data_IF_769396340220
#
_entry.id   IF_769396340220
#
_cell.length_a   1.000
_cell.length_b   1.000
_cell.length_c   1.000
_cell.angle_alpha   90.00
_cell.angle_beta   90.00
_cell.angle_gamma   90.00
#
_symmetry.space_group_name_H-M   'P 1'
#
loop_
_entity.id
_entity.type
_entity.pdbx_description
1 polymer ?
#
# COMPACT_ATOMS: atom_id res chain seq x y z
N UNK A 1 -1.27 9.23 9.93
CA UNK A 1 -1.52 8.64 11.29
C UNK A 1 -1.00 8.30 11.83
N UNK A 2 -0.97 8.71 13.28
CA UNK A 2 -0.45 8.52 14.39
C UNK A 2 -0.72 7.01 14.61
N UNK A 3 0.48 5.84 14.42
CA UNK A 3 0.12 4.39 14.69
C UNK A 3 -0.93 4.33 16.21
N UNK A 4 -1.95 3.68 15.91
CA UNK A 4 -2.78 3.23 16.68
C UNK A 4 -2.14 2.58 18.03
N UNK A 5 -2.21 3.40 19.15
CA UNK A 5 -1.52 1.92 20.53
C UNK A 5 -1.76 0.81 20.18
N UNK A 6 -0.55 -0.11 20.47
CA UNK A 6 -1.24 -1.59 20.61
C UNK A 6 -2.47 -2.25 21.14
N UNK A 7 -2.46 -1.60 22.55
CA UNK A 7 -3.57 -1.68 23.26
C UNK A 7 -5.51 -1.69 22.26
N UNK A 8 -5.22 -0.34 21.86
CA UNK A 8 -6.68 -0.02 20.80
C UNK A 8 -6.36 -0.91 19.43
N UNK A 9 -5.66 -1.28 18.89
CA UNK A 9 -5.55 -2.21 18.10
C UNK A 9 -6.09 -3.54 18.12
N UNK A 10 -5.31 -4.07 19.37
CA UNK A 10 -6.21 -5.33 20.00
C UNK A 10 -7.44 -4.98 20.27
N UNK A 11 -7.76 -4.23 20.57
CA UNK A 11 -9.35 -4.04 21.29
C UNK A 11 -10.55 -3.96 20.21
N UNK A 12 -9.74 -3.24 18.68
CA UNK A 12 -10.43 -3.64 17.65
C UNK A 12 -10.32 -4.70 16.89
N UNK A 13 -9.79 -5.79 17.22
CA UNK A 13 -9.71 -6.91 16.22
C UNK A 13 -10.66 -7.83 16.43
N UNK A 14 -11.50 -7.79 17.46
CA UNK A 14 -13.06 -9.19 17.26
C UNK A 14 -14.28 -8.28 16.02
N UNK A 15 -13.86 -6.77 16.21
CA UNK A 15 -14.98 -6.45 15.74
C UNK A 15 -14.53 -6.36 13.72
N UNK A 16 -13.12 -6.01 13.82
CA UNK A 16 -12.30 -6.10 12.43
C UNK A 16 -12.50 -7.65 11.95
N UNK A 17 -12.37 -8.99 12.78
CA UNK A 17 -12.87 -10.16 12.57
C UNK A 17 -14.10 -10.48 12.10
N UNK A 18 -15.14 -9.89 12.97
CA UNK A 18 -16.39 -9.94 12.60
C UNK A 18 -17.13 -9.26 11.05
N UNK A 19 -16.71 -8.22 11.32
CA UNK A 19 -17.21 -7.28 9.76
C UNK A 19 -16.10 -8.12 8.77
N UNK A 20 -15.20 -8.83 8.80
CA UNK A 20 -14.37 -8.96 7.57
C UNK A 20 -14.85 -10.08 7.44
N UNK A 21 -14.89 -11.33 7.97
CA UNK A 21 -16.47 -12.14 7.35
C UNK A 21 -17.43 -12.39 7.12
N UNK A 22 -18.17 -11.22 7.45
CA UNK A 22 -19.54 -10.73 7.15
C UNK A 22 -19.37 -9.86 5.58
N UNK A 23 -18.57 -8.94 5.89
CA UNK A 23 -18.64 -7.89 4.36
C UNK A 23 -17.93 -9.06 2.83
N UNK A 24 -18.58 -8.78 2.02
CA UNK A 24 -18.12 -9.17 0.48
C UNK A 24 -16.42 -9.48 0.46
N UNK A 25 -15.77 -10.67 -0.29
CA UNK A 25 -14.81 -10.43 -0.27
C UNK A 25 -13.85 -9.58 -1.23
N UNK A 26 -14.41 -9.32 -2.20
CA UNK A 26 -14.19 -8.21 -2.94
C UNK A 26 -14.91 -7.31 -3.30
N UNK A 27 -14.62 -6.02 -3.32
CA UNK A 27 -15.43 -4.77 -4.39
C UNK A 27 -14.26 -4.33 -5.53
N UNK A 28 -14.75 -3.96 -6.61
CA UNK A 28 -14.45 -3.82 -7.73
C UNK A 28 -14.72 -1.76 -7.97
N UNK A 29 -13.93 -1.34 -8.82
CA UNK A 29 -14.55 -0.21 -9.27
C UNK A 29 -15.34 -0.16 -10.21
N UNK A 30 -16.02 0.75 -11.05
CA UNK A 30 -16.59 0.60 -12.54
C UNK A 30 -17.16 1.90 -12.71
N UNK A 31 -16.94 2.22 -14.05
CA UNK A 31 -17.04 3.78 -14.67
C UNK A 31 -18.54 3.39 -14.67
N UNK A 32 -19.40 4.09 -14.60
CA UNK A 32 -20.68 3.75 -15.15
C UNK A 32 -20.82 5.51 -16.18
N UNK A 33 -20.87 4.81 -17.37
CA UNK A 33 -20.39 5.74 -18.22
C UNK A 33 -21.87 6.91 -19.01
N UNK A 34 -23.16 6.24 -18.37
CA UNK A 34 -25.23 6.97 -18.68
C UNK A 34 -24.70 8.06 -17.81
N UNK A 35 -23.97 7.34 -16.45
CA UNK A 35 -24.01 8.36 -15.38
C UNK A 35 -22.72 9.57 -15.15
N UNK A 36 -21.70 9.59 -16.11
CA UNK A 36 -20.00 9.90 -16.15
C UNK A 36 -19.27 9.65 -14.88
N UNK A 37 -19.75 8.68 -13.95
CA UNK A 37 -19.47 8.39 -12.62
C UNK A 37 -19.01 7.60 -12.13
N UNK A 38 -18.00 7.35 -11.11
CA UNK A 38 -17.35 6.61 -10.64
C UNK A 38 -18.24 5.62 -9.35
N UNK A 39 -18.34 4.38 -9.87
CA UNK A 39 -19.28 3.41 -8.61
C UNK A 39 -17.92 2.29 -7.78
N UNK A 40 -18.12 2.27 -7.06
CA UNK A 40 -17.93 0.86 -6.19
C UNK A 40 -18.59 0.01 -6.18
N UNK A 41 -18.51 -1.48 -6.61
CA UNK A 41 -19.12 -2.52 -6.44
C UNK A 41 -18.91 -3.81 -6.27
N UNK A 42 -20.01 -4.08 -5.62
CA UNK A 42 -19.79 -5.41 -5.30
C UNK A 42 -19.62 -6.50 -6.81
N UNK A 43 -18.77 -7.72 -6.18
CA UNK A 43 -18.76 -8.53 -7.93
C UNK A 43 -19.23 -9.76 -6.61
N UNK A 44 -20.56 -10.52 -7.65
CA UNK A 44 -20.48 -11.85 -7.22
C UNK A 44 -20.00 -12.60 -7.96
N UNK A 45 -18.50 -13.73 -7.73
CA UNK A 45 -18.39 -14.60 -8.43
C UNK A 45 -18.65 -15.47 -9.07
N UNK A 46 -19.96 -16.55 -8.07
CA UNK A 46 -20.72 -17.06 -8.90
C UNK A 46 -21.78 -17.20 -10.00
N UNK A 47 -22.12 -14.96 -10.25
CA UNK A 47 -23.53 -14.87 -10.80
C UNK A 47 -22.71 -13.64 -12.02
N UNK A 48 -21.37 -13.25 -11.73
CA UNK A 48 -20.95 -12.34 -12.50
C UNK A 48 -21.37 -11.14 -12.36
N UNK A 49 -22.30 -10.74 -11.47
CA UNK A 49 -23.36 -9.35 -10.81
C UNK A 49 -22.42 -8.91 -10.43
N UNK A 50 -22.56 -7.49 -10.79
CA UNK A 50 -22.13 -6.17 -10.50
C UNK A 50 -22.88 -5.51 -9.96
N UNK A 51 -23.05 -5.00 -8.54
CA UNK A 51 -24.15 -4.39 -7.68
C UNK A 51 -23.43 -3.35 -7.22
N UNK A 52 -23.74 -1.53 -7.67
CA UNK A 52 -22.86 -0.59 -7.39
C UNK A 52 -23.42 -0.40 -5.64
N UNK A 53 -22.63 -0.28 -4.89
CA UNK A 53 -22.62 -0.03 -3.34
C UNK A 53 -22.51 1.54 -2.83
N UNK A 54 -21.27 2.37 -3.42
CA UNK A 54 -21.31 3.54 -3.38
C UNK A 54 -21.00 4.10 -4.54
N UNK A 55 -21.29 5.58 -4.95
CA UNK A 55 -20.86 6.26 -5.78
C UNK A 55 -19.32 7.23 -5.16
N UNK A 56 -18.16 6.66 -5.51
CA UNK A 56 -16.73 7.54 -5.51
C UNK A 56 -16.83 9.25 -5.85
N UNK A 57 -16.93 9.91 -4.97
CA UNK A 57 -16.90 11.48 -5.84
C UNK A 57 -15.80 12.33 -6.22
N UNK A 58 -15.48 12.92 -6.97
CA UNK A 58 -14.70 13.19 -7.85
C UNK A 58 -13.62 13.56 -7.25
N UNK A 59 -13.99 14.67 -6.05
CA UNK A 59 -12.73 14.94 -5.11
C UNK A 59 -12.16 14.27 -3.92
N UNK A 60 -12.40 12.53 -4.35
CA UNK A 60 -11.76 11.72 -3.06
C UNK A 60 -10.49 11.49 -3.64
N UNK A 61 -9.64 11.52 -2.33
CA UNK A 61 -8.54 11.68 -2.88
C UNK A 61 -7.80 10.41 -3.54
N UNK A 62 -6.66 10.03 -4.38
CA UNK A 62 -6.50 9.11 -4.64
C UNK A 62 -6.11 7.93 -3.56
N UNK A 63 -5.15 7.90 -2.45
CA UNK A 63 -4.95 7.15 -1.16
C UNK A 63 -6.31 6.69 -0.86
N UNK A 64 -7.02 7.54 -0.67
CA UNK A 64 -8.73 7.12 0.21
C UNK A 64 -9.57 6.16 -1.19
N UNK A 65 -9.52 6.48 -2.16
CA UNK A 65 -9.97 5.71 -3.43
C UNK A 65 -9.65 4.40 -3.50
N UNK A 66 -8.09 4.91 -3.30
CA UNK A 66 -7.57 2.99 -3.34
C UNK A 66 -7.88 1.94 -2.07
N UNK A 67 -7.71 3.13 -1.21
CA UNK A 67 -8.27 1.91 0.28
C UNK A 67 -9.37 1.64 -0.17
N UNK A 68 -10.37 2.18 -0.34
CA UNK A 68 -11.91 1.78 -0.72
C UNK A 68 -12.16 0.62 -1.13
N UNK A 69 -11.27 0.80 -2.15
CA UNK A 69 -11.41 -0.23 -3.70
C UNK A 69 -11.07 -1.63 -2.88
N UNK A 70 -10.00 -1.17 -2.07
CA UNK A 70 -8.89 -3.03 -2.07
C UNK A 70 -9.55 -3.43 -0.70
N UNK A 71 -10.05 -2.61 0.71
CA UNK A 71 -10.60 -2.85 1.89
C UNK A 71 -10.51 -3.94 2.22
N UNK A 72 -11.69 -4.69 1.63
CA UNK A 72 -12.27 -6.51 1.68
C UNK A 72 -10.58 -7.42 1.34
N UNK A 73 -9.95 -6.59 0.27
CA UNK A 73 -8.50 -7.75 0.12
C UNK A 73 -7.57 -7.49 0.79
N UNK A 74 -7.16 -6.11 1.27
CA UNK A 74 -6.20 -5.66 2.06
C UNK A 74 -6.87 -6.40 3.30
N UNK A 75 -7.85 -6.05 4.30
CA UNK A 75 -7.82 -6.61 5.40
C UNK A 75 -7.80 -8.29 5.40
N UNK A 76 -8.57 -8.79 4.45
CA UNK A 76 -8.24 -10.16 4.32
C UNK A 76 -6.41 -10.66 4.59
N UNK A 77 -5.94 -10.02 3.59
CA UNK A 77 -4.57 -10.14 3.79
C UNK A 77 -4.12 -10.08 4.95
N UNK A 78 -3.96 -8.43 5.56
CA UNK A 78 -3.82 -8.48 6.87
C UNK A 78 -3.82 -9.80 7.74
N UNK A 79 -5.21 -10.13 8.17
CA UNK A 79 -5.42 -11.07 8.99
C UNK A 79 -4.93 -12.47 8.79
N UNK A 80 -4.56 -12.83 7.41
CA UNK A 80 -3.57 -14.09 6.55
C UNK A 80 -2.67 -13.78 7.24
N UNK A 81 -1.54 -12.71 7.61
CA UNK A 81 -0.46 -12.25 7.48
C UNK A 81 0.12 -12.41 9.23
N UNK A 82 -1.06 -11.77 10.29
CA UNK A 82 -1.31 -11.63 11.27
C UNK A 82 -1.15 -13.00 11.78
N UNK A 83 -2.51 -14.24 11.79
CA UNK A 83 -2.16 -15.52 11.71
C UNK A 83 -1.11 -16.17 11.52
N UNK A 84 -0.42 -16.09 10.35
CA UNK A 84 0.63 -16.86 9.90
C UNK A 84 1.69 -16.48 11.02
N UNK A 85 2.69 -14.99 11.40
CA UNK A 85 3.17 -14.45 11.98
C UNK A 85 2.47 -15.30 12.91
N UNK A 86 1.48 -14.86 13.98
CA UNK A 86 0.85 -15.99 15.10
C UNK A 86 1.64 -17.08 15.89
N UNK A 87 1.19 -17.86 14.47
CA UNK A 87 1.34 -19.28 14.16
C UNK A 87 3.11 -19.45 14.59
N UNK A 88 3.76 -19.08 14.00
CA UNK A 88 5.46 -19.51 14.23
C UNK A 88 6.00 -18.64 15.57
N UNK A 89 5.07 -17.18 15.88
CA UNK A 89 5.13 -17.09 17.38
C UNK A 89 5.55 -18.03 18.37
N UNK A 90 4.10 -18.81 18.50
CA UNK A 90 3.64 -19.97 19.19
C UNK A 90 4.22 -21.16 19.11
N UNK A 91 4.75 -21.55 17.54
CA UNK A 91 5.98 -22.48 17.50
C UNK A 91 7.16 -22.36 18.21
N UNK A 92 7.38 -21.36 18.91
CA UNK A 92 8.25 -20.61 19.24
C UNK A 92 8.42 -20.66 20.90
N UNK A 93 7.18 -20.80 21.16
CA UNK A 93 6.83 -20.83 22.84
C UNK A 93 6.54 -19.54 23.26
N UNK A 94 6.16 -18.63 22.17
CA UNK A 94 5.90 -17.21 22.68
C UNK A 94 4.09 -17.05 22.78
N UNK A 95 3.58 -16.57 23.86
CA UNK A 95 2.19 -16.17 24.41
C UNK A 95 1.30 -15.34 23.22
N UNK A 96 0.53 -15.85 22.74
CA UNK A 96 -0.65 -15.14 22.02
C UNK A 96 -1.30 -13.88 22.97
N UNK A 97 -1.32 -12.75 22.58
CA UNK A 97 -2.24 -11.88 23.02
C UNK A 97 -3.54 -11.66 22.45
N UNK A 98 -3.43 -12.37 21.16
CA UNK A 98 -4.95 -12.63 20.86
C UNK A 98 -5.91 -13.04 21.56
N UNK A 99 -7.11 -12.57 21.75
CA UNK A 99 -8.18 -13.14 22.82
C UNK A 99 -8.93 -14.08 21.86
N UNK A 100 -8.89 -13.85 20.44
CA UNK A 100 -9.73 -14.59 20.11
C UNK A 100 -9.16 -15.36 18.88
N UNK A 101 -9.94 -16.49 17.87
CA UNK A 101 -9.15 -17.25 16.92
C UNK A 101 -9.25 -16.10 15.78
N UNK A 102 -8.29 -16.05 14.81
CA UNK A 102 -8.43 -15.62 13.16
C UNK A 102 -9.17 -16.58 12.55
N UNK A 103 -9.49 -16.25 11.68
CA UNK A 103 -10.36 -17.09 10.61
C UNK A 103 -8.78 -18.04 9.89
N UNK A 104 -9.67 -19.28 9.67
CA UNK A 104 -8.42 -19.71 8.17
C UNK A 104 -8.33 -19.04 6.98
N UNK A 105 -7.21 -19.29 6.27
CA UNK A 105 -6.77 -18.02 5.77
C UNK A 105 -7.82 -17.46 4.40
N UNK A 106 -7.67 -16.41 4.64
CA UNK A 106 -9.03 -15.43 3.94
C UNK A 106 -8.55 -15.84 2.48
N UNK A 107 -7.65 -15.87 2.37
CA UNK A 107 -6.78 -15.37 1.17
C UNK A 107 -5.60 -16.18 0.90
N UNK A 108 -4.64 -16.42 0.07
CA UNK A 108 -3.14 -17.18 -0.35
C UNK A 108 -2.07 -16.48 0.61
N UNK A 109 -1.47 -16.87 1.33
CA UNK A 109 -0.50 -16.59 2.26
C UNK A 109 0.49 -15.66 1.36
N UNK A 110 1.15 -16.16 -0.26
CA UNK A 110 1.90 -15.69 -1.03
C UNK A 110 1.04 -14.10 -1.63
N UNK A 111 -0.42 -14.05 -1.85
CA UNK A 111 -0.91 -13.06 -2.39
C UNK A 111 -1.00 -11.84 -0.98
N UNK A 112 -1.01 -12.75 0.69
CA UNK A 112 -1.00 -11.92 1.02
C UNK A 112 0.59 -11.24 1.78
N UNK A 113 1.41 -12.04 1.24
CA UNK A 113 3.04 -11.15 1.42
C UNK A 113 2.84 -10.30 0.14
N UNK A 114 2.18 -10.45 -0.99
CA UNK A 114 2.76 -9.70 -2.01
C UNK A 114 1.84 -8.53 -1.87
N UNK A 115 0.89 -8.10 -1.47
CA UNK A 115 0.18 -7.21 -0.65
C UNK A 115 0.57 -6.64 -0.08
N UNK A 116 1.27 -6.31 1.35
CA UNK A 116 2.20 -5.78 2.28
C UNK A 116 2.69 -5.16 1.93
N UNK A 117 3.50 -4.22 1.01
CA UNK A 117 4.51 -3.25 1.03
C UNK A 117 3.09 -2.33 0.55
N UNK A 118 2.12 -2.59 -0.75
CA UNK A 118 1.35 -1.56 -0.94
C UNK A 118 0.39 -1.23 0.11
N UNK A 119 -0.23 -2.06 0.97
CA UNK A 119 -1.33 -2.09 2.20
C UNK A 119 -0.51 -1.16 2.94
N UNK A 120 0.96 -1.30 3.36
CA UNK A 120 1.67 -0.66 4.40
C UNK A 120 1.78 1.05 3.80
N UNK A 121 1.80 1.08 2.59
CA UNK A 121 2.83 2.26 1.90
C UNK A 121 1.16 3.66 1.67
N UNK A 122 0.24 2.99 1.26
CA UNK A 122 -1.10 3.54 0.65
C UNK A 122 -1.69 3.88 2.08
N UNK A 123 -1.72 3.19 3.38
CA UNK A 123 -2.27 3.24 4.61
C UNK A 123 -1.60 4.49 5.26
N UNK A 124 -0.07 4.36 5.14
CA UNK A 124 0.43 5.39 5.68
C UNK A 124 0.00 6.77 5.11
N UNK A 125 -0.63 7.38 3.59
CA UNK A 125 -0.88 8.23 2.77
C UNK A 125 -2.27 8.48 2.95
N UNK A 126 -3.57 7.24 3.43
CA UNK A 126 -4.36 8.41 3.76
C UNK A 126 -4.53 8.47 5.37
N UNK A 127 -5.17 10.12 5.29
CA UNK A 127 -5.09 11.20 5.94
C UNK A 127 -6.14 11.44 6.86
N UNK A 128 -6.26 11.05 8.22
CA UNK A 128 -7.96 11.41 8.84
C UNK A 128 -8.86 10.01 8.72
N UNK A 129 -9.55 10.13 10.31
CA UNK A 129 -10.39 8.88 10.32
C UNK A 129 -11.27 9.14 9.13
N UNK A 130 -12.37 8.29 8.66
CA UNK A 130 -13.47 8.45 7.69
C UNK A 130 -14.61 8.10 8.78
N UNK A 131 -15.55 8.88 8.85
CA UNK A 131 -16.91 9.01 9.52
C UNK A 131 -18.30 8.81 8.38
N UNK A 132 -19.50 8.37 9.36
CA UNK A 132 -20.86 8.45 8.04
C UNK A 132 -21.15 10.06 8.35
N UNK A 133 -21.38 10.41 7.04
CA UNK A 133 -22.02 11.38 6.89
C UNK A 133 -23.50 11.45 6.31
N UNK A 134 -24.19 12.82 6.28
CA UNK A 134 -25.50 12.59 5.91
C UNK A 134 -25.78 13.83 4.90
N UNK A 135 -25.48 14.05 3.93
CA UNK A 135 -26.08 15.22 2.69
C UNK A 135 -27.33 15.40 3.18
N UNK A 136 -27.43 16.86 3.66
CA UNK A 136 -28.91 16.86 3.94
C UNK A 136 -29.30 17.73 2.80
N UNK A 137 -28.47 17.92 1.56
CA UNK A 137 -29.24 18.32 0.68
C UNK A 137 -30.33 17.41 -0.23
N UNK A 138 -28.81 16.10 -0.87
CA UNK A 138 -29.53 15.13 -1.42
C UNK A 138 -30.54 14.12 -0.69
N UNK A 139 -30.25 14.20 0.67
CA UNK A 139 -30.93 13.03 2.14
C UNK A 139 -30.49 12.11 1.66
N UNK A 140 -28.82 11.93 1.48
CA UNK A 140 -28.28 10.40 0.94
C UNK A 140 -26.96 10.12 1.88
N UNK A 141 -26.66 9.37 2.38
CA UNK A 141 -25.91 8.87 3.39
C UNK A 141 -24.60 8.51 2.97
N UNK A 142 -23.28 9.51 3.28
CA UNK A 142 -22.03 9.46 2.27
C UNK A 142 -20.63 8.13 3.59
N UNK A 143 -19.91 8.53 2.97
CA UNK A 143 -18.60 8.36 3.76
C UNK A 143 -18.19 10.02 3.85
N UNK A 144 -17.60 10.20 4.92
CA UNK A 144 -16.86 11.65 4.70
C UNK A 144 -15.16 11.04 5.35
N UNK A 145 -14.29 11.87 5.00
CA UNK A 145 -12.92 12.20 5.63
C UNK A 145 -12.83 13.34 6.19
N UNK A 146 -12.32 13.20 7.72
CA UNK A 146 -12.31 14.38 8.51
C UNK A 146 -10.49 14.84 8.11
N UNK A 147 -10.91 16.17 7.34
CA UNK A 147 -9.63 16.84 7.18
C UNK A 147 -8.92 17.25 8.77
N UNK A 148 -7.29 16.84 9.05
CA UNK A 148 -6.82 16.58 10.14
C UNK A 148 -6.06 17.99 10.27
N UNK A 149 -6.18 19.41 9.45
CA UNK A 149 -5.40 20.26 9.38
C UNK A 149 -7.01 21.16 10.04
N UNK A 150 -7.76 21.38 9.25
CA UNK A 150 -9.09 22.12 9.39
C UNK A 150 -10.17 21.26 10.45
N UNK A 151 -10.35 20.16 10.35
CA UNK A 151 -11.27 19.61 11.72
C UNK A 151 -12.50 19.49 10.89
N UNK A 152 -12.46 19.98 9.16
CA UNK A 152 -13.81 19.67 8.89
C UNK A 152 -14.02 17.95 7.90
N UNK A 153 -15.10 18.15 7.70
CA UNK A 153 -15.64 16.76 6.89
C UNK A 153 -15.79 17.02 5.38
N UNK A 154 -14.91 16.16 4.87
CA UNK A 154 -15.53 16.42 3.59
C UNK A 154 -15.42 15.21 2.88
N UNK A 155 -16.65 15.22 2.04
CA UNK A 155 -17.88 14.04 1.56
C UNK A 155 -16.66 13.13 0.16
N UNK A 156 -16.29 12.31 0.33
CA UNK A 156 -15.53 11.37 -0.58
C UNK A 156 -16.22 10.19 -1.04
N UNK A 157 -17.48 9.87 -1.02
CA UNK A 157 -18.15 8.78 -1.41
C UNK A 157 -19.70 9.08 -0.86
N UNK A 158 -20.77 8.33 -2.36
CA UNK A 158 -22.26 8.19 -1.32
C UNK A 158 -22.22 7.12 -1.37
N UNK A 159 -23.03 6.85 0.08
CA UNK A 159 -23.65 5.29 -0.03
C UNK A 159 -24.75 4.80 -0.83
N UNK A 160 -25.01 3.74 -1.67
CA UNK A 160 -26.15 3.62 -2.51
C UNK A 160 -27.03 2.37 -1.40
N UNK A 161 -28.61 2.88 -1.33
CA UNK A 161 -29.28 2.01 -1.04
C UNK A 161 -29.01 0.96 -0.68
N UNK A 162 -28.45 -0.30 -2.35
CA UNK A 162 -28.27 -1.08 -2.40
C UNK A 162 -26.98 -1.94 -1.63
N UNK A 163 -26.60 -0.68 -1.07
CA UNK A 163 -25.07 -1.22 -0.19
C UNK A 163 -25.91 -2.49 1.07
N UNK A 164 -24.77 -3.47 1.29
CA UNK A 164 -25.10 -4.26 2.21
C UNK A 164 -24.77 -3.75 3.49
N UNK A 165 -25.49 -4.31 4.63
CA UNK A 165 -25.03 -3.37 6.35
C UNK A 165 -23.48 -3.96 6.60
N UNK A 166 -22.99 -5.11 5.74
CA UNK A 166 -21.96 -5.36 6.56
C UNK A 166 -20.77 -4.73 5.55
N UNK A 167 -21.04 -4.25 4.32
CA UNK A 167 -20.36 -3.90 3.39
C UNK A 167 -19.98 -2.33 3.68
N UNK A 168 -21.47 -1.71 3.91
CA UNK A 168 -21.32 -0.26 4.72
C UNK A 168 -20.49 -0.29 5.73
N UNK A 169 -20.68 -1.01 6.94
CA UNK A 169 -19.50 -0.80 8.29
C UNK A 169 -18.00 -1.05 7.83
N UNK A 170 -17.62 -2.31 7.30
CA UNK A 170 -16.39 -2.24 6.31
C UNK A 170 -16.04 -0.98 5.90
N UNK A 171 -16.70 -0.56 4.93
CA UNK A 171 -16.67 0.99 4.22
C UNK A 171 -16.32 2.00 4.64
N UNK A 172 -16.92 2.42 5.98
CA UNK A 172 -16.88 3.62 7.03
C UNK A 172 -15.23 3.64 7.24
N UNK A 173 -15.18 1.81 8.44
CA UNK A 173 -14.27 1.26 9.41
C UNK A 173 -12.99 1.17 8.65
N UNK A 174 -12.71 0.77 7.48
CA UNK A 174 -11.71 0.35 6.59
C UNK A 174 -10.50 1.44 7.47
N UNK A 175 -10.23 2.79 7.27
CA UNK A 175 -9.44 3.08 7.28
C UNK A 175 -8.49 2.40 8.84
N UNK A 176 -9.32 2.75 9.67
CA UNK A 176 -8.90 2.45 10.99
C UNK A 176 -9.18 0.65 10.98
N UNK A 177 -9.51 -0.34 10.89
CA UNK A 177 -9.23 -1.69 10.45
C UNK A 177 -7.89 -1.61 10.23
N UNK A 178 -7.60 -0.82 8.93
CA UNK A 178 -6.55 -1.30 8.07
C UNK A 178 -4.79 -1.22 9.45
N UNK A 179 -5.15 0.42 9.92
CA UNK A 179 -4.53 0.81 10.70
C UNK A 179 -4.14 -0.18 11.67
N UNK A 180 -4.74 -0.60 12.46
CA UNK A 180 -5.18 -1.43 13.57
C UNK A 180 -4.51 -2.98 13.20
N UNK A 181 -4.68 -3.12 12.10
CA UNK A 181 -3.68 -4.79 11.66
C UNK A 181 -2.76 -4.27 10.90
N UNK A 182 -2.29 -3.47 10.79
CA UNK A 182 -0.80 -2.74 9.70
C UNK A 182 -0.19 -3.08 11.55
N UNK A 183 -0.51 -2.32 12.35
CA UNK A 183 0.42 -1.78 13.98
C UNK A 183 0.52 -3.48 14.68
N UNK A 184 -0.34 -4.21 14.53
CA UNK A 184 -0.46 -5.75 14.88
C UNK A 184 0.50 -6.58 14.11
N UNK A 185 0.80 -6.53 12.66
CA UNK A 185 1.42 -7.29 12.10
C UNK A 185 3.28 -6.71 12.14
N UNK A 186 2.81 -5.87 12.36
CA UNK A 186 4.50 -5.27 12.53
C UNK A 186 4.72 -5.34 13.71
N UNK A 187 4.19 -5.53 15.12
CA UNK A 187 4.41 -5.65 16.19
C UNK A 187 4.89 -7.23 15.98
N UNK A 188 4.29 -8.28 16.01
CA UNK A 188 4.11 -9.45 15.57
C UNK A 188 5.45 -9.84 14.79
N UNK A 189 5.56 -9.05 14.01
CA UNK A 189 7.05 -9.49 13.11
C UNK A 189 8.07 -8.36 13.61
N UNK A 190 8.21 -7.67 14.47
CA UNK A 190 9.01 -7.02 15.50
C UNK A 190 9.45 -8.40 16.24
N UNK A 191 8.19 -8.99 17.23
CA UNK A 191 8.28 -10.02 18.20
C UNK A 191 9.46 -11.35 17.39
N UNK A 192 8.66 -11.70 16.17
CA UNK A 192 9.37 -12.77 15.27
C UNK A 192 10.97 -12.47 15.13
N UNK A 193 11.53 -11.43 14.77
CA UNK A 193 12.97 -11.19 14.61
C UNK A 193 13.47 -11.26 15.82
N UNK A 194 12.74 -10.59 17.11
CA UNK A 194 13.66 -10.62 18.24
C UNK A 194 14.25 -12.04 18.69
N UNK A 195 13.29 -13.11 18.63
CA UNK A 195 13.40 -14.69 18.61
C UNK A 195 14.05 -15.18 17.58
N UNK A 196 14.31 -14.80 16.01
CA UNK A 196 15.71 -15.54 15.30
C UNK A 196 16.71 -14.75 16.04
N UNK A 197 18.04 -15.64 15.98
CA UNK A 197 19.03 -15.45 16.12
C UNK A 197 19.59 -14.88 15.11
N UNK A 198 20.75 -13.52 15.71
CA UNK A 198 21.03 -12.58 14.82
C UNK A 198 21.79 -13.11 14.06
N UNK A 199 20.88 -12.70 12.38
CA UNK A 199 22.06 -13.10 11.82
C UNK A 199 23.93 -13.44 11.73
N UNK A 200 23.93 -14.63 11.45
CA UNK A 200 25.25 -15.24 11.79
C UNK A 200 26.45 -14.09 11.43
N UNK A 201 27.10 -13.34 12.08
CA UNK A 201 27.78 -11.97 11.34
C UNK A 201 28.26 -12.21 9.78
N UNK A 202 27.39 -11.77 8.94
CA UNK A 202 28.01 -12.52 7.40
C UNK A 202 29.23 -12.16 7.23
N UNK A 203 29.85 -13.93 7.02
CA UNK A 203 31.12 -13.72 6.88
C UNK A 203 31.44 -12.53 6.02
N UNK A 204 32.76 -12.02 6.76
CA UNK A 204 33.11 -10.55 6.35
C UNK A 204 32.78 -9.69 5.01
N UNK A 205 31.37 -9.54 4.66
CA UNK A 205 31.46 -9.90 3.36
C UNK A 205 32.34 -9.86 2.34
N UNK A 206 32.55 -10.77 1.89
CA UNK A 206 33.80 -10.86 0.92
C UNK A 206 33.56 -10.08 0.39
N UNK A 207 34.94 -8.87 -0.24
CA UNK A 207 34.46 -7.64 -0.56
C UNK A 207 33.40 -7.85 -2.17
N UNK A 208 32.09 -6.75 -1.80
CA UNK A 208 30.89 -7.15 -3.31
C UNK A 208 32.38 -6.78 -4.25
N UNK A 209 31.95 -7.70 -4.89
CA UNK A 209 32.33 -7.80 -5.96
C UNK A 209 31.86 -6.36 -6.96
N UNK A 210 32.94 -5.34 -7.75
CA UNK A 210 32.40 -4.04 -7.22
C UNK A 210 30.84 -3.70 -8.00
N UNK A 211 30.32 -3.22 -7.10
CA UNK A 211 28.92 -2.93 -7.32
C UNK A 211 28.89 -2.73 -9.09
N UNK A 212 27.64 -3.89 -9.02
CA UNK A 212 26.93 -3.58 -10.58
C UNK A 212 26.32 -2.58 -11.10
N UNK A 213 26.87 -1.62 -11.23
CA UNK A 213 26.25 -0.17 -11.56
C UNK A 213 25.06 -0.33 -12.81
N UNK A 214 26.05 -0.83 -13.63
CA UNK A 214 25.35 -0.94 -14.77
C UNK A 214 24.10 -1.62 -14.93
N UNK A 215 23.66 -3.02 -13.68
CA UNK A 215 22.20 -3.46 -13.31
C UNK A 215 21.47 -2.44 -12.65
N UNK A 216 22.13 -1.46 -11.88
CA UNK A 216 21.49 -1.03 -11.24
C UNK A 216 20.77 0.58 -11.97
N UNK A 217 22.00 1.00 -13.11
CA UNK A 217 21.14 2.00 -13.38
C UNK A 217 20.27 1.14 -14.49
N UNK A 218 20.67 0.17 -15.25
CA UNK A 218 19.39 -1.00 -15.46
C UNK A 218 17.71 -0.89 -15.24
N UNK A 219 18.12 -1.06 -13.78
CA UNK A 219 16.73 -1.27 -13.21
C UNK A 219 16.13 -0.13 -13.28
N UNK A 220 16.90 1.10 -13.08
CA UNK A 220 16.34 2.31 -12.54
C UNK A 220 15.77 3.48 -13.67
N UNK A 221 16.44 2.70 -15.04
CA UNK A 221 16.02 3.46 -16.15
C UNK A 221 14.76 3.14 -16.70
N UNK A 222 14.06 1.77 -16.52
CA UNK A 222 12.81 1.16 -16.78
C UNK A 222 12.15 1.96 -15.55
N UNK A 223 11.99 2.36 -14.62
CA UNK A 223 11.33 3.23 -13.55
C UNK A 223 10.95 4.51 -13.72
N UNK A 224 9.10 4.67 -14.05
CA UNK A 224 8.56 5.79 -14.49
C UNK A 224 9.51 7.06 -13.35
N UNK A 225 9.76 7.16 -11.61
CA UNK A 225 10.09 7.73 -11.20
C UNK A 225 11.22 8.19 -11.92
N UNK A 226 12.13 7.54 -12.19
CA UNK A 226 13.60 8.07 -12.54
C UNK A 226 13.17 8.86 -14.06
N UNK A 227 12.34 8.41 -14.55
CA UNK A 227 12.09 8.86 -16.22
C UNK A 227 11.82 10.53 -16.02
N UNK A 228 11.15 10.42 -14.94
CA UNK A 228 10.75 11.79 -14.10
C UNK A 228 11.41 12.56 -13.74
N UNK A 229 12.55 12.15 -12.80
CA UNK A 229 13.55 13.01 -12.69
C UNK A 229 14.98 13.24 -13.73
N UNK A 230 14.97 12.49 -14.13
CA UNK A 230 16.01 13.01 -15.76
C UNK A 230 14.90 13.67 -16.27
N UNK A 231 13.72 13.73 -16.53
CA UNK A 231 13.14 14.98 -17.61
C UNK A 231 13.29 16.21 -16.61
N UNK A 232 12.96 16.62 -15.68
CA UNK A 232 13.24 17.73 -14.28
C UNK A 232 14.14 18.44 -14.20
N UNK A 233 15.13 17.57 -14.02
CA UNK A 233 16.65 17.59 -13.41
C UNK A 233 17.76 17.56 -14.60
N UNK A 234 17.34 17.39 -15.66
CA UNK A 234 18.50 17.01 -17.11
C UNK A 234 17.48 17.38 -18.25
N UNK A 235 16.42 17.91 -18.19
CA UNK A 235 16.19 18.50 -19.30
C UNK A 235 15.57 17.56 -20.78
N UNK A 236 15.50 15.99 -20.40
CA UNK A 236 14.94 14.93 -21.03
C UNK A 236 13.69 15.14 -21.08
N UNK A 237 13.50 15.45 -22.62
CA UNK A 237 11.29 14.99 -23.51
C UNK A 237 12.06 14.21 -23.70
N UNK A 238 10.67 13.32 -23.39
CA UNK A 238 10.21 12.15 -23.14
C UNK A 238 10.06 11.26 -22.27
N UNK A 239 8.99 10.17 -21.97
CA UNK A 239 9.03 9.20 -20.91
C UNK A 239 9.34 7.65 -20.95
N UNK A 240 10.58 7.20 -21.98
CA UNK A 240 11.03 5.84 -22.48
C UNK A 240 11.92 5.43 -21.74
N UNK A 241 12.10 4.74 -21.61
CA UNK A 241 13.30 3.70 -21.10
C UNK A 241 14.98 3.62 -22.12
N UNK A 242 14.70 3.49 -23.27
CA UNK A 242 15.64 3.97 -24.23
C UNK A 242 16.57 5.30 -24.10
N UNK A 243 15.61 6.40 -24.20
CA UNK A 243 15.62 7.56 -23.51
C UNK A 243 16.32 7.96 -22.63
N UNK A 244 16.19 7.05 -21.33
CA UNK A 244 16.49 7.58 -20.09
C UNK A 244 17.98 6.97 -20.28
N UNK A 245 18.00 5.40 -20.81
CA UNK A 245 19.45 4.91 -20.53
C UNK A 245 20.60 5.46 -21.64
N UNK A 246 19.85 6.43 -22.88
CA UNK A 246 21.06 7.12 -23.67
C UNK A 246 21.20 8.47 -22.58
N UNK A 247 20.45 8.78 -21.73
CA UNK A 247 20.57 10.27 -21.23
C UNK A 247 21.98 9.94 -19.66
N UNK A 248 21.54 8.45 -19.24
CA UNK A 248 22.72 8.23 -18.34
C UNK A 248 24.12 7.50 -18.62
N UNK A 249 24.10 7.13 -20.22
CA UNK A 249 25.31 7.61 -20.81
C UNK A 249 25.88 8.86 -20.78
N UNK A 250 25.32 9.59 -21.81
CA UNK A 250 25.56 10.87 -21.81
C UNK A 250 26.05 11.34 -20.79
N UNK A 251 25.50 11.51 -19.04
CA UNK A 251 26.34 12.05 -18.13
C UNK A 251 27.23 11.13 -17.47
N UNK A 252 27.30 9.71 -18.04
CA UNK A 252 28.26 9.42 -17.34
C UNK A 252 29.00 9.09 -18.43
N UNK A 253 29.47 10.09 -19.24
CA UNK A 253 30.23 9.40 -20.48
C UNK A 253 30.79 8.39 -21.13
N UNK A 254 29.86 7.27 -21.11
CA UNK A 254 30.19 5.96 -21.70
C UNK A 254 29.34 5.76 -22.88
N UNK A 255 29.60 5.19 -23.59
CA UNK A 255 28.74 4.07 -24.71
C UNK A 255 28.08 2.94 -24.38
N UNK A 256 28.65 1.91 -23.43
CA UNK A 256 27.81 1.17 -22.83
C UNK A 256 27.39 1.29 -21.00
N UNK A 257 26.28 0.55 -20.69
CA UNK A 257 26.16 0.55 -19.06
C UNK A 257 27.15 -0.14 -18.72
N UNK A 258 27.75 -0.96 -19.32
CA UNK A 258 29.02 -2.12 -19.02
C UNK A 258 30.07 -1.39 -18.37
N UNK A 259 30.27 -0.47 -18.75
CA UNK A 259 31.60 0.39 -18.62
C UNK A 259 31.54 1.50 -17.13
N UNK A 260 29.93 1.29 -16.53
CA UNK A 260 30.03 1.86 -15.20
C UNK A 260 30.47 0.76 -14.67
N UNK A 261 30.98 -0.60 -14.42
CA UNK A 261 31.64 -1.26 -13.78
C UNK A 261 32.92 -1.16 -13.97
N UNK A 262 33.32 -1.18 -15.24
CA UNK A 262 35.18 -1.06 -15.35
C UNK A 262 36.15 0.35 -15.79
N UNK A 263 35.09 1.74 -15.44
CA UNK A 263 35.65 2.68 -15.50
C UNK A 263 35.46 3.32 -14.32
N UNK A 264 36.34 3.47 -13.32
CA UNK A 264 36.08 4.52 -11.92
C UNK A 264 35.36 5.75 -12.55
N UNK A 265 35.78 6.42 -13.36
CA UNK A 265 35.50 8.38 -13.90
C UNK A 265 34.20 7.85 -13.79
N UNK A 266 33.52 6.83 -14.69
CA UNK A 266 32.12 6.52 -15.28
C UNK A 266 30.97 5.94 -13.58
N UNK A 267 32.01 5.24 -12.80
CA UNK A 267 30.92 4.88 -11.54
C UNK A 267 31.05 6.05 -10.98
N UNK A 268 32.02 7.23 -10.71
CA UNK A 268 32.04 7.89 -9.86
C UNK A 268 30.58 9.04 -10.33
N UNK A 269 30.35 9.38 -11.87
CA UNK A 269 29.51 9.97 -11.72
C UNK A 269 28.03 9.51 -11.88
N UNK A 270 28.27 8.23 -12.10
CA UNK A 270 27.27 7.13 -11.62
C UNK A 270 26.08 7.86 -10.39
N UNK A 271 27.40 7.35 -9.55
CA UNK A 271 27.18 7.21 -7.94
C UNK A 271 26.59 8.63 -7.62
N UNK A 272 27.15 9.74 -8.13
CA UNK A 272 26.59 11.70 -7.77
C UNK A 272 25.52 11.20 -8.95
N UNK A 273 25.28 11.06 -9.51
CA UNK A 273 23.65 10.74 -10.12
C UNK A 273 22.55 10.09 -9.39
N UNK A 274 23.09 8.98 -9.12
CA UNK A 274 22.45 8.02 -8.31
C UNK A 274 21.71 9.02 -6.89
N UNK A 275 22.80 9.33 -6.33
CA UNK A 275 22.51 10.00 -5.05
C UNK A 275 22.16 11.10 -5.37
N UNK A 276 21.90 11.85 -6.17
CA UNK A 276 21.23 13.55 -6.31
C UNK A 276 19.28 13.40 -6.72
N UNK A 277 19.21 11.70 -7.80
CA UNK A 277 17.86 11.08 -7.59
C UNK A 277 17.52 10.71 -6.10
N UNK A 278 18.19 10.13 -5.15
CA UNK A 278 17.51 9.72 -4.02
C UNK A 278 16.97 11.14 -3.07
N UNK A 279 18.03 11.70 -3.26
CA UNK A 279 17.82 13.58 -2.39
C UNK A 279 16.74 13.84 -3.18
N UNK A 280 16.54 14.01 -4.40
CA UNK A 280 15.37 14.50 -5.06
C UNK A 280 13.78 13.75 -4.93
N UNK A 281 14.15 12.48 -4.45
CA UNK A 281 12.74 11.40 -4.39
C UNK A 281 12.22 11.60 -2.58
N UNK A 282 13.58 12.63 -2.06
CA UNK A 282 12.99 12.52 -0.17
C UNK A 282 12.82 13.68 0.32
N UNK A 283 13.17 14.98 -0.99
CA UNK A 283 12.44 16.30 -1.04
C UNK A 283 10.87 16.85 -1.83
N UNK A 284 10.43 15.34 -2.08
CA UNK A 284 9.16 15.41 -2.96
C UNK A 284 8.10 14.47 -2.26
#
# INVERSE_FOLDING_TARGET
MTPAPLAHALALLPNIVETAVLAAPRWTESRNEAAARLELCLYEEGTGKVTPIAVILPDCPFADRRLMTNAPVWIAALLTLLAEVWRRLEAQGQPCPLAIALPESLIDIDAAKGAWPVIRDTSGLVEGRWGEGFDTTTGKPGVERLDPMTGAFEPIATVLRACPFDDKRLLISAPEHIAALVALVRDALRRLRALEPPPAPAPPRGRKGPADHAQLAGILCGQRIFQVFLAERHGVESADETRAANRVRSLCRVTSRAELNTNPAAAGAWRRLHDEFQLWRQGR
#
